data_IF_675904583977
#
_entry.id   IF_675904583977
#
_cell.length_a   1.000
_cell.length_b   1.000
_cell.length_c   1.000
_cell.angle_alpha   90.00
_cell.angle_beta   90.00
_cell.angle_gamma   90.00
#
_symmetry.space_group_name_H-M   'P 1'
#
loop_
_entity.id
_entity.type
_entity.pdbx_description
1 polymer ?
#
# COMPACT_ATOMS: atom_id res chain seq x y z
N UNK A 1 4.47 -14.07 -0.81
CA UNK A 1 5.74 -13.36 -1.50
C UNK A 1 6.82 -14.53 -0.64
N UNK A 2 6.91 -13.46 0.41
CA UNK A 2 7.66 -13.64 1.79
C UNK A 2 8.10 -15.38 2.05
N UNK A 3 7.04 -16.38 2.35
CA UNK A 3 6.89 -17.79 2.27
C UNK A 3 7.92 -18.38 1.50
N UNK A 4 7.26 -18.14 0.04
CA UNK A 4 7.91 -18.75 -0.93
C UNK A 4 9.65 -18.49 -0.91
N UNK A 5 9.85 -17.02 -1.07
CA UNK A 5 11.54 -16.98 -0.67
C UNK A 5 12.10 -17.68 0.17
N UNK A 6 11.41 -17.67 1.59
CA UNK A 6 11.98 -18.00 2.64
C UNK A 6 12.11 -19.82 2.53
N UNK A 7 11.45 -20.47 1.87
CA UNK A 7 10.84 -21.71 1.22
C UNK A 7 12.47 -22.10 0.24
N UNK A 8 12.59 -21.31 -0.88
CA UNK A 8 13.66 -21.24 -1.59
C UNK A 8 14.62 -21.56 -1.28
N UNK A 9 15.25 -20.07 -0.42
CA UNK A 9 16.21 -20.26 0.37
C UNK A 9 16.88 -20.85 1.53
N UNK A 10 15.75 -21.50 2.13
CA UNK A 10 15.58 -22.34 3.43
C UNK A 10 16.42 -21.58 4.89
N UNK A 11 16.15 -20.12 4.68
CA UNK A 11 16.64 -19.33 5.74
C UNK A 11 15.99 -19.19 7.18
N UNK A 12 15.22 -20.35 7.14
CA UNK A 12 14.43 -20.62 8.79
C UNK A 12 13.53 -19.45 9.11
N UNK A 13 13.48 -18.49 8.23
CA UNK A 13 12.02 -17.24 9.04
C UNK A 13 11.06 -17.99 8.26
N UNK A 14 10.30 -19.08 7.40
CA UNK A 14 9.28 -19.28 7.54
C UNK A 14 7.90 -19.44 8.26
N UNK A 15 8.59 -19.63 9.67
CA UNK A 15 7.87 -19.38 10.56
C UNK A 15 7.38 -18.23 11.10
N UNK A 16 8.14 -17.13 10.78
CA UNK A 16 7.47 -15.47 10.64
C UNK A 16 6.49 -15.09 9.99
N UNK A 17 6.68 -15.20 8.86
CA UNK A 17 5.72 -15.06 7.72
C UNK A 17 4.45 -15.78 8.21
N UNK A 18 4.66 -17.50 8.78
CA UNK A 18 2.97 -17.80 8.76
C UNK A 18 2.57 -16.80 9.97
N UNK A 19 2.95 -16.56 11.09
CA UNK A 19 2.74 -16.18 12.25
C UNK A 19 2.35 -14.71 11.67
N UNK A 20 2.59 -14.19 11.25
CA UNK A 20 2.10 -13.00 10.51
C UNK A 20 1.30 -13.07 9.91
N UNK A 21 1.03 -13.89 8.82
CA UNK A 21 -0.26 -14.08 8.30
C UNK A 21 -1.27 -14.32 9.32
N UNK A 22 -1.65 -15.08 10.31
CA UNK A 22 -2.01 -15.49 10.93
C UNK A 22 -2.87 -14.30 11.97
N UNK A 23 -1.38 -13.93 12.52
CA UNK A 23 -2.08 -12.08 13.21
C UNK A 23 -2.82 -11.43 12.35
N UNK A 24 -2.57 -11.11 11.33
CA UNK A 24 -2.91 -10.01 10.03
C UNK A 24 -4.41 -10.49 9.99
N UNK A 25 -4.48 -11.93 9.51
CA UNK A 25 -5.92 -12.12 8.63
C UNK A 25 -6.93 -12.66 10.06
N UNK A 26 -6.29 -12.79 11.42
CA UNK A 26 -7.59 -12.37 12.57
C UNK A 26 -7.76 -10.84 12.48
N UNK A 27 -6.69 -10.13 12.55
CA UNK A 27 -7.28 -8.66 12.59
C UNK A 27 -7.97 -8.27 11.83
N UNK A 28 -8.14 -8.73 10.50
CA UNK A 28 -8.72 -8.12 9.44
C UNK A 28 -9.58 -8.71 9.36
N UNK A 29 -10.04 -10.16 9.86
CA UNK A 29 -11.34 -10.63 9.99
C UNK A 29 -12.58 -10.21 10.96
N UNK A 30 -11.69 -10.01 12.27
CA UNK A 30 -12.33 -9.18 13.55
C UNK A 30 -12.70 -7.48 12.67
N UNK A 31 -12.16 -6.78 12.03
CA UNK A 31 -12.24 -5.99 11.58
C UNK A 31 -13.32 -5.75 10.80
N UNK A 32 -13.58 -6.73 9.41
CA UNK A 32 -14.29 -6.95 8.29
C UNK A 32 -15.79 -7.25 9.30
N UNK A 33 -15.88 -7.89 10.56
CA UNK A 33 -16.88 -8.16 11.09
C UNK A 33 -17.79 -7.62 11.67
N UNK A 34 -16.92 -6.57 12.53
CA UNK A 34 -17.30 -5.12 13.02
C UNK A 34 -18.07 -4.27 12.13
N UNK A 35 -17.46 -3.79 11.05
CA UNK A 35 -17.83 -2.97 10.16
C UNK A 35 -18.52 -3.25 8.83
N UNK A 36 -19.17 -4.69 8.52
CA UNK A 36 -19.88 -5.47 7.87
C UNK A 36 -21.66 -4.57 7.67
N UNK A 37 -21.96 -3.77 8.98
CA UNK A 37 -23.47 -2.96 8.73
C UNK A 37 -23.23 -1.55 8.72
N UNK A 38 -21.78 -1.11 8.32
CA UNK A 38 -21.90 0.35 8.35
C UNK A 38 -21.90 0.88 7.10
N UNK A 39 -23.18 1.47 7.00
CA UNK A 39 -23.38 2.28 5.80
C UNK A 39 -23.69 3.51 5.22
N UNK A 40 -22.37 4.60 5.74
CA UNK A 40 -22.37 5.63 5.70
C UNK A 40 -22.14 6.24 3.86
N UNK A 41 -22.24 7.02 3.92
CA UNK A 41 -21.63 8.07 2.84
C UNK A 41 -20.86 8.92 3.07
N UNK A 42 -19.45 8.58 2.73
CA UNK A 42 -18.10 9.17 2.51
C UNK A 42 -18.22 10.55 1.94
N UNK A 43 -17.86 11.08 2.83
CA UNK A 43 -17.16 12.94 3.01
C UNK A 43 -16.08 13.31 2.46
N UNK A 44 -16.18 14.24 1.60
CA UNK A 44 -14.35 14.90 1.18
C UNK A 44 -13.40 14.48 2.08
N UNK A 45 -13.80 14.97 3.64
CA UNK A 45 -13.23 14.97 4.65
C UNK A 45 -12.72 13.07 5.29
N UNK A 46 -13.86 12.16 5.27
CA UNK A 46 -13.07 11.37 5.22
C UNK A 46 -12.82 10.64 4.68
N UNK A 47 -12.44 11.20 3.00
CA UNK A 47 -11.40 10.64 2.28
C UNK A 47 -9.60 10.73 2.44
N UNK A 48 -9.66 12.18 2.62
CA UNK A 48 -8.59 12.24 3.62
C UNK A 48 -7.59 11.61 4.56
N UNK A 49 -8.88 10.98 5.48
CA UNK A 49 -8.37 10.67 6.76
C UNK A 49 -8.19 8.82 6.63
N UNK A 50 -9.42 8.66 5.24
CA UNK A 50 -8.76 6.84 4.80
C UNK A 50 -7.52 6.59 4.58
N UNK A 51 -7.27 8.25 3.74
CA UNK A 51 -5.58 7.88 3.02
C UNK A 51 -4.82 7.70 4.04
N UNK A 52 -4.44 8.62 4.93
CA UNK A 52 -3.59 8.98 5.88
C UNK A 52 -3.75 7.77 6.53
N UNK A 53 -4.61 6.83 6.88
CA UNK A 53 -5.14 5.66 7.69
C UNK A 53 -4.69 4.86 6.75
N UNK A 54 -4.58 4.46 5.75
CA UNK A 54 -4.48 3.27 5.23
C UNK A 54 -3.05 3.52 5.20
N UNK A 55 -2.21 4.94 5.36
CA UNK A 55 -0.63 4.42 5.03
C UNK A 55 -0.05 3.70 6.57
N UNK A 56 -0.70 4.48 7.57
CA UNK A 56 -0.36 4.00 9.08
C UNK A 56 -0.25 2.42 9.28
N UNK A 57 -1.82 1.88 8.55
CA UNK A 57 -2.34 0.84 9.26
C UNK A 57 -1.51 -0.15 8.17
N UNK A 58 -1.38 0.17 7.28
CA UNK A 58 -0.31 -0.90 5.75
C UNK A 58 0.95 -0.77 6.79
N UNK A 59 1.33 0.11 6.86
CA UNK A 59 2.96 0.35 7.78
C UNK A 59 2.84 -0.24 8.84
N UNK A 60 1.85 -0.66 9.84
CA UNK A 60 1.43 -1.01 10.95
C UNK A 60 1.77 -2.60 11.08
N UNK A 61 0.61 -3.13 9.65
CA UNK A 61 0.88 -4.68 9.85
C UNK A 61 2.11 -4.67 8.95
N UNK A 62 2.62 -3.74 7.94
CA UNK A 62 3.55 -4.51 7.16
C UNK A 62 5.06 -4.49 8.01
N UNK A 63 5.29 -4.18 9.35
CA UNK A 63 6.25 -4.30 10.58
C UNK A 63 6.49 -5.22 11.30
N UNK A 64 4.92 -6.22 11.46
CA UNK A 64 4.75 -7.29 12.25
C UNK A 64 6.21 -8.72 11.71
N UNK A 65 6.31 -8.86 10.38
CA UNK A 65 7.61 -9.80 10.20
C UNK A 65 9.00 -8.96 11.03
N UNK A 66 9.13 -7.85 10.45
CA UNK A 66 10.31 -7.27 11.36
C UNK A 66 10.37 -7.06 12.90
N UNK A 67 9.06 -7.33 13.10
CA UNK A 67 9.04 -7.10 15.13
C UNK A 67 9.10 -8.83 15.33
N UNK A 68 9.03 -10.19 14.34
CA UNK A 68 8.99 -11.08 14.40
C UNK A 68 10.34 -11.70 14.70
N UNK A 69 11.18 -10.93 13.60
CA UNK A 69 12.43 -10.94 13.76
C UNK A 69 13.19 -10.48 14.79
N UNK A 70 13.14 -10.10 15.75
CA UNK A 70 13.48 -9.58 16.55
C UNK A 70 14.04 -8.38 16.36
N UNK A 71 13.47 -7.34 15.73
CA UNK A 71 13.66 -5.92 16.06
C UNK A 71 12.78 -5.11 17.13
N UNK A 72 12.95 -4.21 17.18
CA UNK A 72 12.31 -3.24 18.04
C UNK A 72 11.14 -2.92 17.64
N UNK A 73 10.02 -2.90 18.39
CA UNK A 73 9.03 -2.42 17.79
C UNK A 73 8.53 -1.10 16.92
N UNK A 74 9.41 0.23 17.26
CA UNK A 74 9.66 0.95 16.57
C UNK A 74 10.62 1.14 15.74
N UNK A 75 12.06 0.47 15.60
CA UNK A 75 12.28 0.22 14.54
C UNK A 75 11.70 -0.40 12.93
N UNK A 76 10.60 -1.70 13.49
CA UNK A 76 10.05 -2.35 12.68
C UNK A 76 8.81 -1.75 11.83
N UNK A 77 8.52 -0.69 13.10
CA UNK A 77 7.73 0.39 12.13
C UNK A 77 8.65 1.08 11.30
N UNK A 78 9.52 1.71 11.58
CA UNK A 78 10.11 2.84 10.83
C UNK A 78 10.39 1.97 9.35
N UNK A 79 11.54 0.63 9.60
CA UNK A 79 11.78 0.08 8.26
C UNK A 79 10.60 -0.32 7.69
N UNK A 80 8.87 -0.49 7.77
CA UNK A 80 7.84 -0.87 7.22
C UNK A 80 7.66 0.46 6.57
N UNK A 81 7.61 1.44 7.13
CA UNK A 81 6.80 2.61 7.13
C UNK A 81 8.12 3.11 5.68
N UNK A 82 9.39 3.15 6.00
CA UNK A 82 10.61 3.86 5.30
C UNK A 82 10.08 2.49 4.00
N UNK A 83 9.93 1.51 3.91
CA UNK A 83 9.82 0.84 2.85
C UNK A 83 8.72 1.63 2.05
N UNK A 84 7.50 1.59 2.45
CA UNK A 84 6.12 1.13 1.72
C UNK A 84 5.71 3.29 1.50
N UNK A 85 6.88 4.28 2.06
CA UNK A 85 6.59 5.04 1.40
C UNK A 85 7.88 5.08 0.35
N UNK A 86 8.38 4.73 0.27
CA UNK A 86 9.76 4.45 -0.80
C UNK A 86 10.61 5.30 -0.49
N UNK A 87 10.97 6.25 0.54
CA UNK A 87 11.89 6.78 1.35
C UNK A 87 13.26 5.80 1.51
N UNK A 88 13.26 4.47 1.48
CA UNK A 88 14.14 3.65 1.50
C UNK A 88 15.73 4.08 2.81
N UNK A 89 15.02 4.52 3.47
CA UNK A 89 15.88 5.00 4.72
C UNK A 89 16.08 3.19 5.40
N UNK A 90 17.35 3.47 6.28
CA UNK A 90 16.87 1.97 7.18
C UNK A 90 17.82 2.60 8.45
N UNK A 91 17.55 1.55 9.82
CA UNK A 91 17.96 1.21 10.80
C UNK A 91 18.97 0.74 11.15
N UNK A 92 18.98 -0.41 9.85
CA UNK A 92 19.44 -1.23 10.31
C UNK A 92 21.01 -1.27 9.88
N UNK A 93 22.10 -1.73 10.70
CA UNK A 93 22.98 -1.11 10.79
C UNK A 93 23.88 -2.39 10.17
N UNK A 94 23.66 -3.65 9.92
CA UNK A 94 23.92 -4.71 8.90
C UNK A 94 23.05 -5.11 8.29
N UNK A 95 22.88 -5.10 6.89
CA UNK A 95 21.69 -5.58 6.14
C UNK A 95 22.50 -6.91 6.09
N UNK A 96 23.34 -7.42 5.62
CA UNK A 96 23.83 -8.56 5.39
C UNK A 96 23.43 -9.78 6.23
N UNK A 97 23.29 -9.29 7.58
CA UNK A 97 22.82 -10.39 8.42
C UNK A 97 22.10 -10.77 8.35
N UNK A 98 20.52 -10.42 7.74
CA UNK A 98 18.92 -10.93 7.68
C UNK A 98 18.81 -11.76 6.92
N UNK A 99 17.80 -12.70 7.06
CA UNK A 99 17.64 -13.76 5.99
C UNK A 99 17.24 -13.17 4.69
N UNK A 100 17.44 -13.51 3.99
CA UNK A 100 16.92 -13.48 2.57
C UNK A 100 15.27 -13.20 2.34
N UNK A 101 14.97 -14.41 2.52
CA UNK A 101 13.35 -13.70 2.78
C UNK A 101 13.18 -12.67 3.62
N UNK A 102 13.45 -11.83 4.74
CA UNK A 102 13.02 -10.48 5.33
C UNK A 102 14.17 -9.74 4.35
N UNK A 103 15.20 -9.61 3.33
CA UNK A 103 15.34 -8.70 2.58
C UNK A 103 14.82 -8.93 1.66
N UNK A 104 14.18 -9.34 0.57
CA UNK A 104 13.15 -9.50 0.02
C UNK A 104 12.03 -9.04 0.30
N UNK A 105 11.17 -9.45 1.00
CA UNK A 105 10.28 -8.54 1.99
C UNK A 105 10.60 -7.10 1.86
N UNK A 106 11.15 -6.38 2.47
CA UNK A 106 11.90 -5.25 2.84
C UNK A 106 11.82 -4.41 1.12
N UNK A 107 12.32 -5.30 0.15
CA UNK A 107 12.34 -4.50 -1.37
C UNK A 107 10.73 -4.55 -1.85
N UNK A 108 10.36 -5.92 -1.05
CA UNK A 108 8.80 -5.88 -2.03
C UNK A 108 7.61 -4.78 -1.17
N UNK A 109 8.16 -4.56 -0.39
CA UNK A 109 7.07 -3.31 0.55
C UNK A 109 7.63 -2.09 -0.27
N UNK A 110 8.82 -1.74 -0.59
CA UNK A 110 9.21 -0.33 -1.27
C UNK A 110 8.64 -0.56 -2.42
N UNK A 111 8.70 -1.87 -3.48
CA UNK A 111 8.11 -1.90 -4.93
C UNK A 111 6.54 -1.97 -5.12
N UNK A 112 5.64 -2.24 -3.73
CA UNK A 112 4.38 -2.23 -3.70
C UNK A 112 3.78 -0.71 -3.54
N UNK A 113 4.75 -0.59 -2.18
CA UNK A 113 4.81 1.53 -1.86
C UNK A 113 4.85 2.24 -3.53
N UNK A 114 6.13 2.15 -3.99
CA UNK A 114 6.16 2.76 -4.90
C UNK A 114 4.41 2.94 -6.23
N UNK A 115 4.20 2.11 -6.80
CA UNK A 115 2.90 1.77 -7.42
C UNK A 115 1.55 2.26 -6.40
N UNK A 116 1.44 1.64 -5.12
CA UNK A 116 0.42 2.12 -3.97
C UNK A 116 -0.01 3.96 -4.41
N UNK A 117 1.26 4.51 -4.17
CA UNK A 117 1.66 6.18 -4.49
C UNK A 117 0.96 6.25 -5.60
N UNK A 118 1.34 5.99 -6.81
CA UNK A 118 1.02 6.14 -8.19
C UNK A 118 -0.45 6.02 -8.43
N UNK A 119 -1.18 4.81 -7.89
CA UNK A 119 -2.88 4.53 -8.28
C UNK A 119 -3.42 5.33 -6.87
N UNK A 120 -2.87 5.51 -5.84
CA UNK A 120 -3.69 6.85 -4.89
C UNK A 120 -3.47 8.35 -5.47
N UNK A 121 -2.31 8.73 -6.23
CA UNK A 121 -2.72 9.91 -6.54
C UNK A 121 -3.73 10.17 -7.78
N UNK A 122 -3.28 8.85 -8.57
CA UNK A 122 -4.94 8.92 -9.45
C UNK A 122 -6.26 8.82 -8.98
N UNK A 123 -6.43 8.20 -8.15
CA UNK A 123 -7.57 8.26 -7.48
C UNK A 123 -8.21 9.68 -6.34
N UNK A 124 -7.37 10.21 -5.74
CA UNK A 124 -7.46 10.86 -4.95
C UNK A 124 -7.64 12.47 -6.21
N UNK A 125 -6.68 12.40 -7.09
CA UNK A 125 -7.02 13.82 -8.22
C UNK A 125 -8.16 14.72 -8.08
N UNK A 126 -9.26 13.41 -9.06
CA UNK A 126 -10.31 13.67 -9.34
C UNK A 126 -11.19 13.79 -7.78
N UNK A 127 -10.99 13.56 -6.29
CA UNK A 127 -11.95 13.79 -5.24
C UNK A 127 -11.85 15.59 -5.21
N UNK A 128 -9.88 15.89 -5.20
CA UNK A 128 -9.56 17.37 -5.09
C UNK A 128 -10.28 18.23 -6.10
N UNK A 129 -10.75 17.52 -6.87
CA UNK A 129 -11.64 18.64 -8.12
C UNK A 129 -10.12 19.20 -9.05
N UNK A 130 -8.95 18.58 -8.96
CA UNK A 130 -7.94 18.96 -9.16
C UNK A 130 -7.55 17.77 -11.05
N UNK A 131 -8.36 18.72 -11.61
CA UNK A 131 -8.23 17.71 -12.52
C UNK A 131 -9.21 18.37 -13.90
N UNK A 132 -9.31 19.77 -14.04
CA UNK A 132 -9.99 20.27 -15.07
C UNK A 132 -12.03 20.52 -15.55
N UNK A 133 -12.56 19.46 -14.07
CA UNK A 133 -13.51 19.12 -14.24
C UNK A 133 -14.59 20.41 -13.65
N UNK A 134 -13.71 21.55 -12.59
CA UNK A 134 -14.72 22.60 -12.09
C UNK A 134 -14.38 23.76 -13.56
N UNK A 135 -13.47 23.64 -14.58
CA UNK A 135 -13.65 24.77 -15.47
C UNK A 135 -14.06 24.41 -16.75
N UNK A 136 -14.50 23.16 -16.60
CA UNK A 136 -15.71 22.63 -17.76
C UNK A 136 -17.11 22.82 -17.48
N UNK A 137 -17.43 23.19 -16.17
CA UNK A 137 -18.71 22.87 -15.70
C UNK A 137 -19.13 24.39 -15.86
N UNK A 138 -18.57 25.46 -16.07
CA UNK A 138 -18.75 27.25 -16.09
C UNK A 138 -19.16 27.30 -17.27
N UNK A 139 -18.28 26.51 -18.35
CA UNK A 139 -18.50 26.96 -19.92
C UNK A 139 -19.79 26.22 -20.60
N UNK A 140 -20.51 25.19 -20.28
CA UNK A 140 -21.29 24.21 -21.07
C UNK A 140 -22.55 24.01 -20.13
N UNK A 141 -23.70 25.08 -20.15
CA UNK A 141 -25.30 24.71 -19.27
C UNK A 141 -25.87 24.46 -20.21
N UNK A 142 -25.82 22.42 -20.23
CA UNK A 142 -27.28 21.26 -20.16
C UNK A 142 -26.26 20.41 -20.96
N UNK A 143 -26.82 19.18 -19.88
CA UNK A 143 -26.79 18.44 -20.06
C UNK A 143 -25.13 17.32 -20.49
N UNK A 144 -24.22 17.34 -19.43
CA UNK A 144 -23.33 16.25 -19.85
C UNK A 144 -23.58 15.11 -18.06
N UNK A 145 -24.17 14.28 -18.62
CA UNK A 145 -24.68 13.22 -17.73
C UNK A 145 -23.08 13.04 -17.19
N UNK A 146 -22.61 12.37 -16.11
CA UNK A 146 -21.54 11.98 -15.44
C UNK A 146 -20.76 11.25 -16.24
N UNK A 147 -19.89 11.26 -17.43
CA UNK A 147 -19.45 10.60 -18.01
C UNK A 147 -18.30 9.99 -16.91
N UNK A 148 -18.32 8.82 -15.97
CA UNK A 148 -17.86 7.89 -15.49
C UNK A 148 -16.53 8.18 -15.73
N UNK A 149 -15.75 8.36 -14.75
CA UNK A 149 -14.75 9.08 -14.41
C UNK A 149 -14.08 7.76 -14.41
N UNK A 150 -14.53 6.74 -13.93
CA UNK A 150 -14.00 5.60 -13.56
C UNK A 150 -13.51 4.53 -14.31
N UNK A 151 -13.88 4.57 -15.59
CA UNK A 151 -12.94 3.77 -16.80
C UNK A 151 -11.67 4.48 -17.41
N UNK A 152 -11.44 6.18 -17.09
CA UNK A 152 -10.51 6.34 -17.43
C UNK A 152 -8.97 6.33 -16.22
N UNK A 153 -9.90 6.52 -14.84
CA UNK A 153 -8.74 6.33 -14.20
C UNK A 153 -8.27 4.65 -14.14
N UNK A 154 -9.26 3.73 -14.40
CA UNK A 154 -9.02 2.62 -14.70
C UNK A 154 -7.55 1.92 -15.74
N UNK A 155 -7.91 3.03 -16.88
CA UNK A 155 -6.96 2.77 -17.83
C UNK A 155 -5.66 3.48 -17.78
N UNK A 156 -5.89 4.66 -17.22
CA UNK A 156 -4.26 5.02 -16.69
C UNK A 156 -3.60 4.36 -15.33
N UNK A 157 -4.32 3.85 -14.48
CA UNK A 157 -3.74 3.05 -13.89
C UNK A 157 -3.26 1.73 -14.13
N UNK A 158 -3.66 1.00 -15.15
CA UNK A 158 -3.03 -0.33 -15.95
C UNK A 158 -1.99 0.30 -16.51
N UNK A 159 -1.84 1.33 -17.39
CA UNK A 159 -0.88 1.59 -18.30
C UNK A 159 0.53 2.14 -17.15
N UNK A 160 0.28 2.62 -16.38
CA UNK A 160 1.40 3.32 -15.62
C UNK A 160 1.68 1.86 -14.70
N UNK A 161 1.01 0.96 -14.84
CA UNK A 161 1.44 -0.63 -14.08
C UNK A 161 2.12 -1.15 -14.93
N UNK A 162 2.12 -1.05 -16.22
CA UNK A 162 3.03 -1.76 -17.17
C UNK A 162 4.38 -0.44 -17.55
N UNK A 163 4.27 0.39 -17.42
CA UNK A 163 5.19 1.33 -17.57
C UNK A 163 6.25 0.98 -16.24
N UNK A 164 5.68 0.62 -15.17
CA UNK A 164 6.66 0.71 -13.83
C UNK A 164 6.79 -0.56 -13.64
N UNK A 165 6.03 -1.51 -14.03
CA UNK A 165 6.73 -2.93 -14.75
C UNK A 165 7.60 -3.16 -15.74
N UNK A 166 7.91 -2.65 -16.35
CA UNK A 166 8.80 -2.43 -17.63
C UNK A 166 10.02 -1.65 -16.80
N UNK A 167 10.04 -1.18 -15.97
CA UNK A 167 11.10 -0.18 -15.50
C UNK A 167 11.76 -1.29 -14.83
N UNK A 168 11.58 -2.49 -14.08
CA UNK A 168 12.10 -3.36 -13.22
C UNK A 168 13.14 -3.91 -14.25
N UNK A 169 12.83 -3.80 -15.52
CA UNK A 169 13.26 -4.99 -16.61
C UNK A 169 14.68 -4.06 -17.19
N UNK A 170 14.62 -2.88 -16.77
CA UNK A 170 15.44 -1.94 -17.74
C UNK A 170 16.98 -1.73 -16.62
#
# INVERSE_FOLDING_TARGET
MGIIVSVIYEDGALHLFLKTLIIVATIGFIGLFFTRKVKNELSQKDGFIIIVMFWVVLSTVGSVPFYLSGMSAIDSFFESMSGITTTGATVIANIDILPESILFYRQLLQWMGGMGLIVLAIAVMPLLGIGGGQLYKTEIPGAMKEQKLTPRIKETAQALWIIYLSLIHI
#
